data_IF_446993407965
#
_entry.id   IF_446993407965
#
_cell.length_a   1.000
_cell.length_b   1.000
_cell.length_c   1.000
_cell.angle_alpha   90.00
_cell.angle_beta   90.00
_cell.angle_gamma   90.00
#
_symmetry.space_group_name_H-M   'P 1'
#
loop_
_entity.id
_entity.type
_entity.pdbx_description
1 polymer ?
#
# COMPACT_ATOMS: atom_id res chain seq x y z
N UNK A 1 20.03 -12.39 13.84
CA UNK A 1 18.68 -11.15 13.37
C UNK A 1 19.48 -10.28 12.76
N UNK A 2 18.93 -10.04 11.37
CA UNK A 2 18.86 -8.43 10.97
C UNK A 2 18.08 -7.66 11.50
N UNK A 3 18.40 -6.68 12.44
CA UNK A 3 18.04 -5.67 12.64
C UNK A 3 17.59 -5.09 11.58
N UNK A 4 16.30 -5.43 10.86
CA UNK A 4 15.49 -4.16 9.95
C UNK A 4 14.98 -2.75 10.44
N UNK A 5 15.70 -1.63 10.35
CA UNK A 5 14.99 -0.68 10.93
C UNK A 5 13.90 -0.11 10.57
N UNK A 6 12.24 -0.03 10.58
CA UNK A 6 11.33 -0.10 10.29
C UNK A 6 11.16 1.68 9.72
N UNK A 7 11.07 2.06 10.77
CA UNK A 7 11.42 3.60 10.13
C UNK A 7 12.23 4.12 9.32
N UNK A 8 13.42 3.32 9.11
CA UNK A 8 14.12 3.94 8.11
C UNK A 8 13.86 3.03 7.00
N UNK A 9 13.57 1.95 6.59
CA UNK A 9 12.51 1.66 5.45
C UNK A 9 11.18 2.57 4.99
N UNK A 10 10.35 2.75 5.80
CA UNK A 10 9.31 3.42 5.46
C UNK A 10 9.92 5.39 5.31
N UNK A 11 10.87 5.72 5.60
CA UNK A 11 11.36 6.79 4.94
C UNK A 11 11.52 6.81 3.61
N UNK A 12 11.82 5.64 3.02
CA UNK A 12 11.99 5.14 1.55
C UNK A 12 11.18 5.22 0.30
N UNK A 13 9.98 5.24 1.12
CA UNK A 13 8.74 5.39 0.65
C UNK A 13 8.27 6.54 -0.28
N UNK A 14 7.80 7.05 -1.88
CA UNK A 14 7.23 8.17 -1.56
C UNK A 14 5.77 8.72 -1.01
N UNK A 15 5.82 9.97 -0.65
CA UNK A 15 4.93 10.63 -0.77
C UNK A 15 3.49 9.76 -0.92
N UNK A 16 3.08 9.63 -1.95
CA UNK A 16 2.09 8.61 -2.31
C UNK A 16 2.22 7.46 -1.65
N UNK A 17 3.01 6.37 -1.78
CA UNK A 17 3.02 5.31 -0.89
C UNK A 17 3.39 5.17 0.35
N UNK A 18 3.37 6.59 1.34
CA UNK A 18 3.29 6.90 2.40
C UNK A 18 1.76 7.47 2.68
N UNK A 19 0.91 7.80 1.87
CA UNK A 19 -0.44 7.90 2.12
C UNK A 19 -1.18 6.62 2.17
N UNK A 20 -1.09 5.97 1.36
CA UNK A 20 -1.38 4.29 1.02
C UNK A 20 -1.14 3.82 2.02
N UNK A 21 -0.16 3.45 2.71
CA UNK A 21 0.03 2.77 3.95
C UNK A 21 -0.79 3.01 5.04
N UNK A 22 -0.60 4.30 5.29
CA UNK A 22 -1.38 5.04 6.72
C UNK A 22 -2.80 4.51 5.93
N UNK A 23 -3.42 4.94 4.55
CA UNK A 23 -4.89 4.53 4.62
C UNK A 23 -5.52 2.77 4.40
N UNK A 24 -4.07 2.37 4.44
CA UNK A 24 -4.61 0.75 4.86
C UNK A 24 -4.32 0.39 5.89
N UNK A 25 -3.41 1.11 7.16
CA UNK A 25 -3.67 1.19 8.37
C UNK A 25 -5.00 1.25 9.19
N UNK A 26 -5.87 2.65 8.65
CA UNK A 26 -6.83 2.53 8.66
C UNK A 26 -7.62 1.71 8.23
N UNK A 27 -7.66 0.96 6.68
CA UNK A 27 -8.48 0.04 6.34
C UNK A 27 -8.47 -0.74 7.70
N UNK A 28 -7.36 -1.74 7.79
CA UNK A 28 -6.93 -2.81 8.55
C UNK A 28 -7.70 -2.52 9.85
N UNK A 29 -7.52 -1.63 10.89
CA UNK A 29 -8.34 -1.09 12.05
C UNK A 29 -10.03 -0.89 11.85
N UNK A 30 -10.47 -0.35 10.42
CA UNK A 30 -11.89 -0.35 10.42
C UNK A 30 -12.67 -2.08 10.20
N UNK A 31 -11.75 -3.14 9.67
CA UNK A 31 -11.91 -4.06 9.36
C UNK A 31 -11.85 -4.87 10.88
N UNK A 32 -11.42 -4.73 12.12
CA UNK A 32 -10.52 -5.12 12.96
C UNK A 32 -9.46 -6.27 12.54
N UNK A 33 -8.97 -5.98 11.56
CA UNK A 33 -8.32 -7.48 11.22
C UNK A 33 -7.10 -7.02 12.40
N UNK A 34 -5.88 -7.96 12.15
CA UNK A 34 -4.86 -8.41 13.73
C UNK A 34 -4.21 -7.41 12.97
N UNK A 35 -3.41 -7.14 11.71
CA UNK A 35 -2.07 -6.38 11.69
C UNK A 35 -2.91 -6.04 9.62
N UNK A 36 -1.57 -5.12 9.61
CA UNK A 36 -1.65 -4.21 8.31
C UNK A 36 -0.88 -5.40 7.19
N UNK A 37 -1.57 -5.44 6.20
CA UNK A 37 -1.13 -6.74 5.25
C UNK A 37 -1.04 -6.30 3.71
N UNK A 38 -0.36 -7.02 3.00
CA UNK A 38 0.17 -6.52 1.53
C UNK A 38 -1.46 -5.83 0.82
N UNK A 39 -2.17 -6.86 1.31
CA UNK A 39 -3.79 -6.96 0.27
C UNK A 39 -4.22 -5.03 0.95
N UNK A 40 -4.33 -5.06 1.93
CA UNK A 40 -4.69 -3.54 2.44
C UNK A 40 -3.42 -2.60 1.88
N UNK A 41 -2.76 -2.69 1.57
CA UNK A 41 -1.35 -1.73 0.97
C UNK A 41 -2.46 -1.75 -0.58
N UNK A 42 -2.34 -3.03 -1.51
CA UNK A 42 -2.51 -2.98 -2.81
C UNK A 42 -4.00 -2.44 -2.92
N UNK A 43 -5.06 -2.88 -2.02
CA UNK A 43 -6.27 -1.99 -2.14
C UNK A 43 -5.97 -0.37 -2.24
N UNK A 44 -5.10 0.02 -1.49
CA UNK A 44 -5.12 1.64 -1.07
C UNK A 44 -4.68 2.09 -2.27
N UNK A 45 -3.41 1.62 -2.62
CA UNK A 45 -2.75 1.80 -4.44
C UNK A 45 -3.58 1.77 -5.17
N UNK A 46 -4.89 0.97 -5.51
CA UNK A 46 -5.79 1.07 -6.41
C UNK A 46 -6.71 1.84 -6.56
N UNK A 47 -6.86 2.63 -5.51
CA UNK A 47 -7.79 4.15 -5.26
C UNK A 47 -7.26 5.24 -5.77
N UNK A 48 -6.10 5.28 -6.49
CA UNK A 48 -5.65 6.30 -7.53
C UNK A 48 -5.28 6.20 -9.19
N UNK A 49 -6.34 6.51 -9.47
CA UNK A 49 -6.28 6.09 -10.72
C UNK A 49 -4.97 6.56 -12.18
N UNK A 50 -4.36 7.64 -11.32
CA UNK A 50 -2.95 7.36 -12.37
C UNK A 50 -1.58 7.12 -11.35
N UNK A 51 -1.93 5.67 -10.47
CA UNK A 51 -0.69 5.42 -10.47
C UNK A 51 -0.21 4.26 -10.40
N UNK A 52 0.97 3.75 -9.99
CA UNK A 52 1.36 2.63 -11.14
C UNK A 52 0.83 1.78 -11.08
N UNK A 53 -0.02 1.17 -9.84
CA UNK A 53 -0.65 -0.43 -9.93
C UNK A 53 -1.80 -0.24 -10.61
N UNK A 54 -2.54 0.88 -10.98
CA UNK A 54 -3.62 0.69 -12.02
C UNK A 54 -3.02 1.05 -13.26
N UNK A 55 -1.88 1.97 -13.73
CA UNK A 55 -1.51 1.68 -14.99
C UNK A 55 -0.75 0.45 -15.38
N UNK A 56 -0.08 0.04 -14.27
CA UNK A 56 0.29 -1.47 -14.62
C UNK A 56 -0.56 -2.39 -15.03
N UNK A 57 -1.60 -2.57 -14.02
CA UNK A 57 -2.66 -3.41 -14.43
C UNK A 57 -3.47 -3.44 -15.77
N UNK A 58 -3.75 -2.14 -16.23
CA UNK A 58 -4.00 -1.78 -17.41
C UNK A 58 -3.21 -2.21 -18.58
N UNK A 59 -1.72 -2.16 -18.17
CA UNK A 59 -0.97 -2.33 -19.82
C UNK A 59 -1.20 -3.97 -19.70
N UNK A 60 -1.64 -4.83 -18.87
CA UNK A 60 -1.24 -5.95 -18.76
C UNK A 60 -2.77 -6.36 -19.25
N UNK A 61 -3.61 -5.59 -19.61
CA UNK A 61 -4.94 -6.04 -19.15
C UNK A 61 -6.06 -6.70 -18.43
N UNK A 62 -5.39 -6.44 -17.11
CA UNK A 62 -6.09 -7.37 -15.77
C UNK A 62 -6.75 -6.10 -15.24
N UNK A 63 -8.39 -7.13 -14.97
CA UNK A 63 -9.43 -6.25 -14.21
C UNK A 63 -9.00 -5.88 -13.29
N UNK A 64 -8.62 -4.89 -12.77
CA UNK A 64 -8.44 -4.35 -11.02
C UNK A 64 -9.39 -4.37 -9.89
#
# INVERSE_FOLDING_TARGET
>A
MLTVDIKNLLNRLTPHCTRALEGAAGLCVSRTHYEVTVEHLLAKLLEEPQGDLPLILRQFEIDP
#
